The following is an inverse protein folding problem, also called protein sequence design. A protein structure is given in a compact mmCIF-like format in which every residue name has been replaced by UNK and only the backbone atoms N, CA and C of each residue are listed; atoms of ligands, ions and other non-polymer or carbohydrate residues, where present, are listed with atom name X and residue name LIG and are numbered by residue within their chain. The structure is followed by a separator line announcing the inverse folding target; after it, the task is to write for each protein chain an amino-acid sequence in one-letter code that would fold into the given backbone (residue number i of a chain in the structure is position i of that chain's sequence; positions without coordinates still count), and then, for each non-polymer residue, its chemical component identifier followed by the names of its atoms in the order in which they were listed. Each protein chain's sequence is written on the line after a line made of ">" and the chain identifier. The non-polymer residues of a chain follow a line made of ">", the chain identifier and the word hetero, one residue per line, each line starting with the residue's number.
data_IF_827685895339
#
_entry.id   IF_827685895339
#
_cell.length_a   1.000
_cell.length_b   1.000
_cell.length_c   1.000
_cell.angle_alpha   90.00
_cell.angle_beta   90.00
_cell.angle_gamma   90.00
#
_symmetry.space_group_name_H-M   'P 1'
#
loop_
_entity.id
_entity.type
_entity.pdbx_description
1 polymer ?
#
# COMPACT_ATOMS: atom_id res chain seq x y z
N UNK A 1 -16.14 44.28 11.30
CA UNK A 1 -15.60 43.11 11.21
C UNK A 1 -15.62 42.45 9.98
N UNK A 2 -14.96 43.21 8.85
CA UNK A 2 -14.45 42.44 7.77
C UNK A 2 -13.43 41.35 7.54
N UNK A 3 -13.67 40.13 7.56
CA UNK A 3 -13.68 38.81 7.57
C UNK A 3 -12.06 38.59 6.45
N UNK A 4 -11.01 38.52 6.54
CA UNK A 4 -9.81 38.14 6.05
C UNK A 4 -9.88 36.92 5.28
N UNK A 5 -9.82 36.74 3.80
CA UNK A 5 -9.69 35.58 3.18
C UNK A 5 -7.66 35.16 3.29
N UNK A 6 -7.48 33.87 3.76
CA UNK A 6 -6.55 33.12 3.75
C UNK A 6 -5.79 32.93 2.01
N UNK A 7 -6.00 33.51 1.39
CA UNK A 7 -5.24 33.53 0.06
C UNK A 7 -3.89 33.12 -0.06
N UNK A 8 -3.52 31.53 0.13
CA UNK A 8 -2.28 30.97 -0.13
C UNK A 8 -1.96 31.30 -1.44
N UNK A 9 -0.99 31.94 -2.06
CA UNK A 9 -0.38 31.89 -3.39
C UNK A 9 0.26 30.50 -4.34
N UNK A 10 -0.22 30.68 -5.34
CA UNK A 10 0.27 29.74 -6.01
C UNK A 10 1.28 29.81 -6.77
N UNK A 11 2.47 29.07 -7.31
CA UNK A 11 3.53 29.02 -7.93
C UNK A 11 4.88 29.44 -7.17
N UNK A 12 5.46 28.80 -6.27
CA UNK A 12 6.64 28.14 -6.15
C UNK A 12 6.76 26.82 -6.65
N UNK A 13 8.11 26.46 -7.64
CA UNK A 13 8.46 25.23 -8.10
C UNK A 13 9.17 24.74 -6.41
N UNK A 14 9.11 23.61 -5.50
CA UNK A 14 9.61 23.22 -4.44
C UNK A 14 10.73 21.99 -5.30
N UNK A 15 11.20 22.60 -5.87
CA UNK A 15 12.56 21.79 -6.43
C UNK A 15 13.12 20.58 -5.04
N UNK A 16 12.64 19.25 -4.71
CA UNK A 16 12.66 18.60 -4.01
C UNK A 16 14.24 17.57 -4.47
N UNK A 17 15.46 18.38 -4.10
CA UNK A 17 16.65 17.94 -4.73
C UNK A 17 17.30 16.60 -3.97
N UNK A 18 16.79 15.58 -4.59
CA UNK A 18 17.04 14.30 -3.39
C UNK A 18 18.70 13.83 -4.04
N UNK A 19 19.86 14.62 -3.01
CA UNK A 19 21.01 13.96 -3.42
C UNK A 19 20.94 12.36 -2.94
N UNK A 20 21.55 12.10 -3.98
CA UNK A 20 21.80 10.31 -3.92
C UNK A 20 23.20 10.48 -3.50
N UNK A 21 23.53 9.51 -2.25
CA UNK A 21 24.64 9.53 -1.74
C UNK A 21 25.69 8.30 -2.55
N UNK A 22 26.13 8.49 -3.16
CA UNK A 22 27.26 7.33 -4.02
C UNK A 22 27.40 6.37 -2.53
N UNK A 23 27.12 5.72 -2.92
CA UNK A 23 27.35 4.09 -1.74
C UNK A 23 28.12 3.72 -3.06
N UNK A 24 29.32 3.40 -2.93
CA UNK A 24 30.13 2.49 -3.43
C UNK A 24 30.36 1.31 -2.41
N UNK A 25 29.40 0.52 -2.53
CA UNK A 25 29.39 -0.99 -2.11
C UNK A 25 28.87 -2.15 -2.69
N UNK A 26 30.21 -2.95 -2.97
CA UNK A 26 29.66 -4.07 -3.42
C UNK A 26 28.67 -4.95 -2.50
N UNK A 27 27.46 -4.95 -2.13
CA UNK A 27 26.40 -5.55 -1.98
C UNK A 27 25.55 -5.79 -2.65
N UNK A 28 25.63 -7.26 -2.61
CA UNK A 28 24.12 -7.82 -4.12
C UNK A 28 22.80 -8.02 -3.10
N UNK A 29 22.36 -6.74 -3.11
CA UNK A 29 20.97 -6.24 -2.29
C UNK A 29 19.96 -5.81 -4.10
N UNK A 30 18.83 -6.55 -3.68
CA UNK A 30 18.26 -7.04 -4.64
C UNK A 30 17.26 -5.31 -5.34
N UNK A 31 17.62 -5.50 -6.35
CA UNK A 31 17.46 -4.52 -7.40
C UNK A 31 16.07 -3.80 -7.43
N UNK A 32 16.19 -2.57 -6.42
CA UNK A 32 15.35 -0.85 -6.52
C UNK A 32 15.53 -0.15 -5.75
N UNK A 33 16.37 0.90 -5.12
CA UNK A 33 15.89 1.55 -4.37
C UNK A 33 14.37 2.52 -4.49
N UNK A 34 13.75 2.41 -3.23
CA UNK A 34 12.40 3.80 -3.57
C UNK A 34 12.38 4.87 -4.39
N UNK A 35 13.81 5.44 -4.36
CA UNK A 35 14.44 6.44 -5.33
C UNK A 35 14.54 6.40 -6.58
N UNK A 36 14.99 5.05 -7.24
CA UNK A 36 15.29 4.70 -8.24
C UNK A 36 13.85 4.27 -9.16
N UNK A 37 12.67 4.13 -8.30
CA UNK A 37 11.44 3.83 -8.38
C UNK A 37 10.41 5.48 -8.65
N UNK A 38 11.05 6.30 -7.99
CA UNK A 38 10.34 7.61 -8.18
C UNK A 38 11.29 8.40 -9.03
N UNK A 39 12.32 8.46 -9.40
CA UNK A 39 13.52 9.38 -9.95
C UNK A 39 14.19 8.32 -11.00
N UNK A 40 13.30 7.70 -12.24
CA UNK A 40 13.95 6.94 -12.93
C UNK A 40 15.54 7.27 -13.59
N UNK A 41 16.37 6.77 -13.80
CA UNK A 41 17.78 7.96 -14.46
C UNK A 41 17.11 7.76 -15.94
N UNK A 42 17.74 8.95 -16.04
CA UNK A 42 17.55 9.77 -17.27
C UNK A 42 17.84 9.56 -18.33
N UNK A 43 17.11 9.21 -19.72
CA UNK A 43 16.96 8.06 -20.88
C UNK A 43 16.13 6.22 -20.42
N UNK A 44 15.69 6.45 -19.40
CA UNK A 44 14.63 5.45 -18.97
C UNK A 44 13.72 5.61 -19.18
N UNK A 45 12.84 5.85 -20.26
CA UNK A 45 11.38 6.12 -20.96
C UNK A 45 11.17 4.68 -21.02
N UNK A 46 9.56 4.06 -20.06
CA UNK A 46 9.53 2.88 -20.33
C UNK A 46 8.61 1.94 -18.46
N UNK A 47 7.83 0.31 -18.78
CA UNK A 47 7.55 0.09 -17.97
C UNK A 47 8.81 -0.19 -16.78
N UNK A 48 8.32 0.05 -15.55
CA UNK A 48 9.60 -0.48 -14.34
C UNK A 48 8.73 -1.51 -13.75
N UNK A 49 9.24 -2.99 -13.99
CA UNK A 49 8.51 -4.06 -13.05
C UNK A 49 9.14 -3.66 -11.77
N UNK A 50 7.88 -3.58 -11.14
CA UNK A 50 8.08 -3.40 -9.98
C UNK A 50 7.57 -4.83 -8.78
N UNK A 51 8.85 -5.59 -8.63
CA UNK A 51 8.81 -7.06 -8.04
C UNK A 51 8.30 -6.92 -6.40
N UNK A 52 7.31 -8.07 -6.04
CA UNK A 52 6.95 -8.12 -4.57
C UNK A 52 7.90 -7.23 -3.38
N UNK A 53 7.53 -6.77 -2.55
CA UNK A 53 8.36 -6.76 -1.36
C UNK A 53 9.14 -7.82 -0.81
N UNK A 54 10.96 -7.64 -0.20
CA UNK A 54 11.47 -8.66 -0.07
C UNK A 54 11.22 -9.56 0.53
N UNK A 55 10.26 -9.42 1.83
CA UNK A 55 9.55 -10.50 3.00
C UNK A 55 8.40 -11.42 2.01
N UNK A 56 7.94 -10.87 1.35
CA UNK A 56 6.71 -11.43 0.43
C UNK A 56 7.29 -12.69 -1.01
N UNK A 57 8.82 -12.38 -0.73
CA UNK A 57 9.75 -12.93 -1.68
C UNK A 57 10.50 -14.31 -1.14
N UNK A 58 10.23 -14.43 0.07
CA UNK A 58 10.88 -15.52 0.67
C UNK A 58 10.00 -16.96 0.72
N UNK A 59 10.66 -18.03 0.77
CA UNK A 59 9.87 -19.06 1.12
C UNK A 59 8.50 -19.92 0.42
N UNK A 60 8.11 -19.61 -1.13
CA UNK A 60 6.69 -19.67 -1.33
C UNK A 60 5.93 -18.98 -0.28
N UNK A 61 6.25 -18.29 0.21
CA UNK A 61 4.91 -17.18 1.27
C UNK A 61 3.64 -16.92 0.68
N UNK A 62 3.00 -17.22 1.53
CA UNK A 62 1.14 -16.66 0.29
C UNK A 62 0.74 -15.64 1.81
N UNK A 63 -0.24 -14.94 1.81
CA UNK A 63 -0.78 -14.16 2.51
C UNK A 63 -2.14 -14.92 2.76
N UNK A 64 -2.51 -14.84 3.98
CA UNK A 64 -3.46 -15.30 4.70
C UNK A 64 -4.56 -14.21 4.53
N UNK A 65 -5.94 -14.06 3.50
CA UNK A 65 -6.79 -13.14 3.58
C UNK A 65 -7.81 -13.05 4.22
N UNK A 66 -7.84 -14.10 5.46
CA UNK A 66 -9.01 -14.38 6.16
C UNK A 66 -9.45 -12.98 6.88
N UNK A 67 -8.54 -12.72 7.36
CA UNK A 67 -8.81 -10.94 8.34
C UNK A 67 -9.73 -10.11 7.58
N UNK A 68 -10.00 -10.36 6.33
CA UNK A 68 -11.10 -9.11 5.45
C UNK A 68 -12.00 -9.61 6.10
N UNK A 69 -13.27 -9.03 5.95
CA UNK A 69 -14.77 -9.05 6.88
C UNK A 69 -15.35 -10.08 5.70
N UNK A 70 -16.35 -10.67 5.60
CA UNK A 70 -17.02 -11.55 5.56
C UNK A 70 -16.92 -13.19 5.50
N UNK A 71 -17.93 -13.82 5.40
CA UNK A 71 -17.77 -15.29 5.86
C UNK A 71 -17.03 -16.27 4.83
N UNK A 72 -16.80 -17.10 4.46
CA UNK A 72 -16.36 -18.33 4.26
C UNK A 72 -14.55 -18.32 4.06
N UNK A 73 -14.02 -19.46 3.78
CA UNK A 73 -12.73 -19.83 3.70
C UNK A 73 -12.59 -18.75 2.31
N UNK A 74 -10.89 -18.00 2.49
CA UNK A 74 -10.42 -16.83 1.47
C UNK A 74 -9.33 -17.68 1.08
N UNK A 75 -9.01 -17.74 0.03
CA UNK A 75 -7.95 -18.05 -0.97
C UNK A 75 -6.55 -17.67 -0.54
N UNK A 76 -5.34 -17.82 -0.32
CA UNK A 76 -4.20 -17.41 0.01
C UNK A 76 -3.71 -17.08 -1.49
N UNK A 77 -3.08 -16.11 -1.02
CA UNK A 77 -2.58 -15.29 -2.02
C UNK A 77 -1.17 -15.16 -2.31
N UNK A 78 -0.62 -15.76 -3.63
CA UNK A 78 0.96 -15.87 -3.86
C UNK A 78 1.25 -14.42 -4.50
N UNK A 79 2.41 -14.01 -4.18
CA UNK A 79 2.50 -12.19 -4.41
C UNK A 79 2.81 -12.48 -6.12
N UNK A 80 3.75 -13.41 -6.26
CA UNK A 80 4.92 -14.15 -7.73
C UNK A 80 3.44 -14.55 -8.69
N UNK A 81 2.47 -15.03 -8.35
CA UNK A 81 1.29 -15.82 -9.26
C UNK A 81 0.32 -14.61 -9.81
N UNK A 82 -0.74 -15.07 -10.77
CA UNK A 82 -1.79 -14.47 -11.00
C UNK A 82 -2.67 -15.05 -10.16
N UNK A 83 -3.46 -13.82 -9.26
CA UNK A 83 -4.41 -14.15 -8.58
C UNK A 83 -5.92 -14.34 -8.80
N UNK A 84 -7.03 -14.93 -8.63
CA UNK A 84 -8.55 -14.79 -9.02
C UNK A 84 -9.14 -13.78 -8.77
N UNK A 85 -9.21 -12.77 -8.61
CA UNK A 85 -9.67 -11.47 -7.97
C UNK A 85 -11.15 -12.22 -7.80
N UNK A 86 -11.77 -13.07 -8.63
CA UNK A 86 -13.23 -13.14 -8.24
C UNK A 86 -13.51 -13.91 -7.35
N UNK A 87 -12.46 -14.93 -6.71
CA UNK A 87 -12.72 -15.63 -5.34
C UNK A 87 -12.56 -14.68 -4.08
N UNK A 88 -11.63 -13.64 -4.30
CA UNK A 88 -11.76 -13.06 -3.18
C UNK A 88 -13.40 -11.91 -3.14
N UNK A 89 -13.77 -11.55 -4.73
CA UNK A 89 -14.70 -10.86 -4.62
C UNK A 89 -15.72 -11.66 -3.88
N UNK A 90 -16.02 -13.00 -4.20
CA UNK A 90 -17.18 -13.85 -3.47
C UNK A 90 -16.89 -14.24 -2.15
N UNK A 91 -16.02 -13.76 -1.39
CA UNK A 91 -15.05 -14.15 -0.22
C UNK A 91 -15.24 -13.22 0.93
N UNK A 92 -15.67 -12.06 0.27
CA UNK A 92 -15.18 -10.30 1.03
C UNK A 92 -16.77 -9.85 0.55
N UNK A 93 -16.09 -8.85 1.55
CA UNK A 93 -17.62 -7.16 1.44
C UNK A 93 -16.72 -6.20 -0.09
N UNK A 94 -15.62 -6.80 -0.29
CA UNK A 94 -14.76 -5.91 -1.10
C UNK A 94 -15.64 -5.32 -2.77
N UNK A 95 -15.63 -4.55 -3.18
CA UNK A 95 -16.26 -4.40 -4.50
C UNK A 95 -14.88 -4.44 -5.60
N UNK A 96 -15.09 -4.74 -6.74
CA UNK A 96 -14.35 -4.68 -7.60
C UNK A 96 -13.03 -4.21 -8.06
N UNK A 97 -12.96 -3.03 -7.86
CA UNK A 97 -12.37 -1.93 -7.65
C UNK A 97 -10.88 -2.32 -6.75
N UNK A 98 -11.89 -2.57 -5.22
CA UNK A 98 -11.12 -2.72 -4.23
C UNK A 98 -10.52 -3.97 -3.81
N UNK A 99 -10.89 -4.90 -4.63
CA UNK A 99 -10.42 -6.30 -4.41
C UNK A 99 -9.20 -6.36 -5.23
N UNK A 100 -9.35 -5.86 -6.40
CA UNK A 100 -8.49 -5.55 -7.68
C UNK A 100 -7.06 -4.58 -7.04
N UNK A 101 -7.32 -3.83 -5.77
CA UNK A 101 -6.32 -2.59 -5.32
C UNK A 101 -5.80 -3.28 -4.37
N UNK A 102 -6.19 -4.51 -3.29
CA UNK A 102 -5.49 -5.12 -2.72
C UNK A 102 -4.76 -6.20 -3.13
N UNK A 103 -5.03 -6.98 -4.04
CA UNK A 103 -4.42 -7.99 -5.09
C UNK A 103 -2.97 -7.25 -5.32
N UNK A 104 -3.32 -5.94 -6.24
CA UNK A 104 -2.37 -5.49 -6.70
C UNK A 104 -0.94 -4.69 -5.68
N UNK A 105 -1.54 -4.59 -4.80
CA UNK A 105 -0.80 -3.91 -3.25
C UNK A 105 -0.09 -4.62 -2.35
N UNK A 106 -0.66 -6.33 -3.27
CA UNK A 106 0.19 -7.36 -2.30
C UNK A 106 1.24 -8.03 -3.20
N UNK A 107 0.69 -7.32 -4.26
CA UNK A 107 1.85 -8.34 -5.39
C UNK A 107 2.93 -7.67 -5.80
N UNK A 108 3.16 -6.10 -5.35
CA UNK A 108 4.14 -5.10 -5.97
C UNK A 108 4.79 -4.72 -5.12
N UNK A 109 6.06 -4.24 -4.92
CA UNK A 109 6.42 -3.44 -3.81
C UNK A 109 6.15 -1.73 -3.61
N UNK A 110 5.82 -1.41 -4.45
CA UNK A 110 5.02 -0.16 -5.08
C UNK A 110 3.58 -0.47 -5.33
N UNK A 111 2.55 0.33 -5.08
CA UNK A 111 1.09 0.51 -5.59
C UNK A 111 0.61 1.51 -5.32
N UNK A 112 0.04 2.77 -6.44
CA UNK A 112 -1.09 3.38 -6.22
C UNK A 112 -2.21 2.95 -6.31
N UNK A 113 -3.12 3.61 -5.48
CA UNK A 113 -3.89 3.67 -5.46
C UNK A 113 -5.36 4.69 -5.86
N UNK A 114 -5.64 5.19 -6.95
CA UNK A 114 -6.78 6.22 -7.34
C UNK A 114 -7.56 5.82 -7.34
N UNK A 115 -8.97 6.73 -7.07
CA UNK A 115 -10.37 6.72 -6.99
C UNK A 115 -11.12 7.49 -6.91
N UNK A 116 -12.12 8.08 -7.15
CA UNK A 116 -13.15 9.03 -7.40
C UNK A 116 -13.16 9.35 -5.37
N UNK A 117 -13.74 10.59 -5.05
CA UNK A 117 -14.02 10.70 -4.13
C UNK A 117 -15.06 10.20 -3.19
N UNK A 118 -14.70 9.41 -2.11
CA UNK A 118 -15.35 8.64 -1.76
C UNK A 118 -14.63 7.33 -0.57
N UNK A 119 -15.67 6.90 0.38
CA UNK A 119 -15.21 5.99 1.34
C UNK A 119 -14.49 4.41 0.72
N UNK A 120 -14.53 4.03 -0.31
CA UNK A 120 -14.03 3.19 -1.43
C UNK A 120 -12.38 3.26 -1.07
N UNK A 121 -11.77 3.84 -1.33
CA UNK A 121 -10.21 4.06 -0.87
C UNK A 121 -9.69 3.73 0.44
N UNK A 122 -10.75 4.22 1.81
CA UNK A 122 -10.41 4.08 3.05
C UNK A 122 -10.48 2.40 3.24
N UNK A 123 -12.08 1.71 2.95
CA UNK A 123 -11.80 0.16 3.20
C UNK A 123 -10.82 -0.52 2.57
N UNK A 124 -10.14 -0.10 1.62
CA UNK A 124 -9.18 -0.70 0.54
C UNK A 124 -7.96 -0.47 1.35
N UNK A 125 -7.36 0.59 2.03
CA UNK A 125 -6.61 0.85 3.23
C UNK A 125 -6.47 -0.35 4.21
N UNK A 126 -7.99 -0.01 5.21
CA UNK A 126 -8.15 -0.76 6.35
C UNK A 126 -7.86 -1.99 5.79
N UNK A 127 -8.43 -2.63 5.10
CA UNK A 127 -7.91 -4.30 4.35
C UNK A 127 -7.07 -4.47 4.42
N UNK A 128 -5.95 -3.98 3.76
CA UNK A 128 -4.53 -3.91 3.53
C UNK A 128 -3.59 -4.22 5.02
N UNK A 129 -3.98 -3.14 5.22
CA UNK A 129 -3.54 -3.00 6.72
C UNK A 129 -3.24 -4.51 7.45
N UNK A 130 -4.86 -4.61 7.51
CA UNK A 130 -5.33 -6.11 7.98
C UNK A 130 -4.31 -7.27 7.75
N UNK A 131 -4.37 -7.63 6.26
CA UNK A 131 -3.72 -8.58 5.59
C UNK A 131 -2.16 -8.73 6.11
N UNK A 132 -1.38 -7.13 6.47
CA UNK A 132 -0.20 -7.19 6.34
C UNK A 132 0.18 -7.21 8.05
N UNK A 133 -1.03 -6.80 9.09
CA UNK A 133 -0.76 -7.33 10.02
C UNK A 133 -0.93 -9.04 10.57
N UNK A 134 -1.76 -9.42 9.88
CA UNK A 134 -2.32 -10.90 9.99
C UNK A 134 -0.76 -11.72 9.56
N UNK A 135 -0.28 -11.44 8.56
CA UNK A 135 0.86 -11.83 8.24
C UNK A 135 2.17 -11.83 8.30
N UNK A 136 2.68 -10.82 10.03
CA UNK A 136 3.49 -10.05 10.48
C UNK A 136 4.91 -11.15 10.93
N UNK A 137 3.50 -11.71 11.54
CA UNK A 137 4.72 -12.75 12.07
C UNK A 137 5.58 -13.84 11.31
N UNK A 138 4.58 -14.74 9.91
CA UNK A 138 4.66 -15.17 8.94
C UNK A 138 5.76 -14.89 8.08
N UNK A 139 5.79 -13.93 7.56
CA UNK A 139 6.84 -13.00 6.96
C UNK A 139 7.70 -12.06 7.56
N UNK A 140 7.85 -11.98 8.33
CA UNK A 140 8.66 -11.50 9.41
C UNK A 140 8.89 -10.07 9.16
N UNK A 141 7.36 -9.45 8.51
CA UNK A 141 6.97 -8.16 7.85
C UNK A 141 7.28 -7.18 9.33
N UNK A 142 8.65 -5.97 8.76
CA UNK A 142 8.75 -5.13 9.94
C UNK A 142 7.62 -4.16 10.52
N UNK A 143 8.27 -2.98 10.96
CA UNK A 143 7.16 -2.04 11.38
C UNK A 143 6.31 -1.58 10.58
N UNK A 144 5.13 -1.41 10.52
CA UNK A 144 4.29 -0.57 9.51
C UNK A 144 3.84 0.88 9.79
N UNK A 145 4.72 1.96 8.99
CA UNK A 145 3.89 3.25 9.01
C UNK A 145 3.11 3.21 8.08
N UNK A 146 2.00 3.97 8.45
CA UNK A 146 0.59 4.37 8.29
C UNK A 146 1.07 6.08 8.44
N UNK A 147 1.16 6.37 7.40
CA UNK A 147 0.44 8.49 7.02
C UNK A 147 -0.15 9.03 6.81
N UNK A 148 -1.41 9.68 7.14
CA UNK A 148 -2.66 10.84 7.01
C UNK A 148 -2.29 11.94 6.75
N UNK A 149 -2.95 12.79 5.95
CA UNK A 149 -2.96 13.76 5.97
C UNK A 149 -3.68 14.67 6.93
N UNK A 150 -4.82 13.89 7.30
CA UNK A 150 -6.05 14.62 8.60
C UNK A 150 -5.57 13.49 9.39
N UNK A 151 -5.91 14.44 10.99
CA UNK A 151 -6.74 13.09 12.47
C UNK A 151 -7.64 12.41 11.90
N UNK A 152 -8.79 13.35 11.38
CA UNK A 152 -10.13 12.39 11.30
C UNK A 152 -9.87 11.06 10.41
N UNK A 153 -9.00 11.09 9.04
CA UNK A 153 -8.73 10.14 8.47
C UNK A 153 -7.90 9.02 9.14
N UNK A 154 -7.25 9.49 10.22
CA UNK A 154 -6.41 8.69 11.32
C UNK A 154 -7.25 7.58 12.10
N UNK A 155 -7.95 8.40 12.95
CA UNK A 155 -9.04 7.88 14.18
C UNK A 155 -10.01 7.08 12.74
N UNK A 156 -10.83 7.49 12.04
CA UNK A 156 -11.41 6.47 11.43
C UNK A 156 -10.92 4.99 10.74
N UNK A 157 -9.69 5.08 10.23
CA UNK A 157 -9.61 4.11 10.17
C UNK A 157 -8.91 3.17 11.10
N UNK A 158 -8.25 3.75 12.83
CA UNK A 158 -7.54 3.09 13.73
C UNK A 158 -8.77 2.29 13.86
N UNK A 159 -10.45 3.02 13.82
CA UNK A 159 -11.86 2.70 15.00
C UNK A 159 -11.92 1.24 13.79
N UNK A 160 -11.93 1.35 12.79
CA UNK A 160 -12.22 0.30 11.76
C UNK A 160 -11.44 -1.05 11.92
N UNK A 161 -9.68 -0.96 12.31
CA UNK A 161 -8.70 -2.05 12.81
C UNK A 161 -8.63 -2.65 13.99
N UNK A 162 -8.77 -1.63 15.07
CA UNK A 162 -9.04 -1.63 16.59
C UNK A 162 -10.70 -2.52 16.67
N UNK A 163 -11.83 -2.30 15.93
CA UNK A 163 -13.24 -3.26 16.32
C UNK A 163 -13.58 -2.42 17.02
N UNK A 164 -14.32 -1.56 17.39
CA UNK A 164 -15.14 -1.06 18.12
C UNK A 164 -14.56 -1.30 19.79
N UNK A 165 -13.84 -1.31 20.40
CA UNK A 165 -13.27 -1.78 21.72
C UNK A 165 -12.99 -0.56 22.51
N UNK A 166 -13.23 0.51 22.19
CA UNK A 166 -13.05 2.26 22.95
C UNK A 166 -14.45 2.45 23.23
N UNK A 167 -15.00 2.03 23.86
CA UNK A 167 -16.45 2.80 25.44
C UNK A 167 -15.58 2.92 26.41
#
# INVERSE_FOLDING_TARGET
>A
MESIPCRVPKDTPTSISIHSPSIIGNGHFGRSSFADLLAPPAGKIGYVAVPPPSYAQQGNFQYDLCCIPSGGKKPLLLPTETFNINELRKSSSLDNAQATSVVEALSRGLTIIQGPPGRSKSYTRVALTRILLANKEKAAIGPILCVYSTKYALDYVLEKLLGNNFK
#
